data_IF_357751342388
#
_entry.id   IF_357751342388
#
_cell.length_a   1.000
_cell.length_b   1.000
_cell.length_c   1.000
_cell.angle_alpha   90.00
_cell.angle_beta   90.00
_cell.angle_gamma   90.00
#
_symmetry.space_group_name_H-M   'P 1'
#
loop_
_entity.id
_entity.type
_entity.pdbx_description
1 polymer ?
#
# COMPACT_ATOMS: atom_id res chain seq x y z
N UNK A 1 0.05 4.18 3.85
CA UNK A 1 -0.21 4.30 4.87
C UNK A 1 -0.50 2.52 5.05
N UNK A 2 0.07 2.46 6.75
CA UNK A 2 -0.31 0.45 6.73
C UNK A 2 -0.88 0.44 7.72
N UNK A 3 -2.05 0.22 7.97
CA UNK A 3 -3.54 0.32 9.44
C UNK A 3 -3.10 -1.40 9.63
N UNK A 4 -2.67 -1.72 10.58
CA UNK A 4 -2.09 -2.63 11.80
C UNK A 4 -3.27 -3.38 12.31
N UNK A 5 -4.22 -2.45 12.64
CA UNK A 5 -5.06 -3.14 13.09
C UNK A 5 -6.43 -3.69 11.82
N UNK A 6 -6.38 -3.46 10.73
CA UNK A 6 -7.00 -4.03 9.80
C UNK A 6 -6.22 -4.75 8.58
N UNK A 7 -4.76 -4.56 9.02
CA UNK A 7 -4.03 -5.71 8.55
C UNK A 7 -4.10 -5.42 6.72
N UNK A 8 -3.88 -3.68 6.40
CA UNK A 8 -4.13 -3.04 5.33
C UNK A 8 -2.92 -2.36 4.71
N UNK A 9 -2.87 -2.57 3.50
CA UNK A 9 -2.10 -1.26 3.01
C UNK A 9 -2.94 -0.34 2.29
N UNK A 10 -2.61 0.51 1.82
CA UNK A 10 -3.53 1.94 1.50
C UNK A 10 -2.25 2.85 0.86
N UNK A 11 -2.55 2.68 -0.70
CA UNK A 11 -1.65 3.69 -1.45
C UNK A 11 -2.53 4.90 -2.06
N UNK A 12 -1.44 6.02 -1.21
CA UNK A 12 -1.83 7.55 -1.96
C UNK A 12 -1.24 8.08 -2.67
N UNK A 13 -1.75 8.65 -2.97
CA UNK A 13 -1.32 9.16 -4.43
C UNK A 13 -1.38 11.10 -4.54
N UNK A 14 -0.43 12.01 -4.74
CA UNK A 14 -0.95 13.12 -4.46
C UNK A 14 -1.65 13.74 -5.38
N UNK A 15 -2.60 14.28 -5.56
CA UNK A 15 -3.14 14.78 -7.21
C UNK A 15 -3.55 16.13 -6.27
N UNK A 16 -3.82 17.34 -7.18
CA UNK A 16 -3.74 18.30 -7.05
C UNK A 16 -3.65 19.22 -5.75
N UNK A 17 -2.57 18.59 -5.47
CA UNK A 17 -2.32 19.07 -3.62
C UNK A 17 -2.90 18.71 -2.78
N UNK A 18 -3.97 17.79 -2.84
CA UNK A 18 -4.26 16.72 -1.53
C UNK A 18 -4.09 15.23 -2.01
N UNK A 19 -3.99 14.00 -1.15
CA UNK A 19 -3.64 12.80 -0.74
C UNK A 19 -5.16 12.42 -1.51
N UNK A 20 -5.34 11.73 -2.71
CA UNK A 20 -6.01 10.83 -3.02
C UNK A 20 -5.72 9.22 -2.79
N UNK A 21 -6.50 8.27 -2.25
CA UNK A 21 -6.86 6.93 -2.01
C UNK A 21 -6.71 6.41 -3.78
N UNK A 22 -5.53 5.60 -3.95
CA UNK A 22 -5.44 4.97 -4.88
C UNK A 22 -5.89 3.68 -5.10
N UNK A 23 -4.94 3.28 -4.30
CA UNK A 23 -5.21 1.27 -4.26
C UNK A 23 -5.43 1.05 -2.48
N UNK A 24 -6.24 -0.22 -2.50
CA UNK A 24 -5.95 -0.83 -1.03
C UNK A 24 -5.62 -2.46 -1.51
N UNK A 25 -4.66 -2.70 -0.05
CA UNK A 25 -4.16 -4.11 -0.70
C UNK A 25 -4.30 -4.24 0.80
N UNK A 26 -4.75 -6.01 0.73
CA UNK A 26 -5.21 -6.93 2.11
C UNK A 26 -3.81 -8.04 2.40
N UNK A 27 -4.32 -8.80 3.53
CA UNK A 27 -3.42 -9.92 3.57
C UNK A 27 -3.48 -10.95 2.74
N UNK A 28 -2.29 -11.61 1.64
CA UNK A 28 -2.07 -11.93 0.45
C UNK A 28 -2.20 -11.62 -1.05
N UNK A 29 -2.19 -10.11 -0.79
CA UNK A 29 -2.21 -9.21 -2.27
C UNK A 29 -0.37 -9.00 -1.73
N UNK A 30 0.37 -8.49 -3.16
CA UNK A 30 1.35 -7.64 -3.23
C UNK A 30 1.11 -6.53 -3.46
N UNK A 31 1.61 -5.52 -2.45
CA UNK A 31 0.97 -4.05 -3.06
C UNK A 31 2.58 -3.77 -4.12
N UNK A 32 2.32 -2.97 -5.01
CA UNK A 32 2.74 -2.38 -6.21
C UNK A 32 3.08 -0.71 -6.17
N UNK A 33 4.06 -0.58 -6.43
CA UNK A 33 4.44 1.52 -6.25
C UNK A 33 4.35 1.74 -7.87
N UNK A 34 3.64 2.90 -8.13
CA UNK A 34 3.34 3.32 -9.50
C UNK A 34 4.20 4.34 -9.66
N UNK A 35 4.93 4.63 -8.57
CA UNK A 35 6.72 5.78 -8.80
C UNK A 35 7.71 5.22 -8.86
N UNK A 36 7.75 4.06 -7.98
CA UNK A 36 8.74 3.12 -7.75
C UNK A 36 9.00 2.50 -8.85
N UNK A 37 9.87 2.18 -10.15
CA UNK A 37 9.21 1.23 -11.16
C UNK A 37 10.15 0.05 -10.25
N UNK A 38 9.32 -0.88 -10.83
CA UNK A 38 10.11 -2.23 -10.33
C UNK A 38 9.80 -2.81 -8.82
N UNK A 39 9.30 -1.43 -7.88
CA UNK A 39 9.50 -2.03 -6.51
C UNK A 39 7.54 -2.58 -6.14
N UNK A 40 8.14 -3.92 -5.42
CA UNK A 40 6.87 -4.51 -4.90
C UNK A 40 7.11 -5.28 -3.60
N UNK A 41 5.88 -4.84 -2.66
CA UNK A 41 6.12 -6.15 -1.58
C UNK A 41 4.91 -6.13 -1.21
N UNK A 42 4.70 -7.83 -0.77
CA UNK A 42 4.28 -9.15 -0.53
C UNK A 42 3.58 -8.45 1.09
N UNK A 43 2.40 -7.98 1.16
CA UNK A 43 1.40 -7.70 2.29
C UNK A 43 1.80 -8.62 3.70
N UNK A 44 1.31 -9.54 3.01
CA UNK A 44 1.97 -10.84 4.53
C UNK A 44 3.19 -10.42 5.19
N UNK A 45 4.36 -10.36 4.48
CA UNK A 45 5.74 -9.52 5.18
C UNK A 45 5.68 -7.88 6.31
N UNK A 46 4.82 -7.36 5.63
CA UNK A 46 4.76 -6.09 6.57
C UNK A 46 4.42 -6.13 7.73
N UNK A 47 2.91 -7.11 8.19
CA UNK A 47 2.42 -7.70 9.25
C UNK A 47 2.94 -8.81 9.81
N UNK A 48 3.66 -9.28 9.46
CA UNK A 48 4.50 -10.59 9.89
C UNK A 48 5.58 -9.70 10.95
N UNK A 49 5.79 -10.94 12.37
CA UNK A 49 6.37 -10.24 13.66
C UNK A 49 8.00 -10.61 13.45
#
# INVERSE_FOLDING_TARGET
MVDYRKKKVEVLVLEDSEFALQNVYGVGDTAVSVILTNFSVPVADIFHK
#
